data_IF_807599085718
#
_entry.id   IF_807599085718
#
_cell.length_a   1.000
_cell.length_b   1.000
_cell.length_c   1.000
_cell.angle_alpha   90.00
_cell.angle_beta   90.00
_cell.angle_gamma   90.00
#
_symmetry.space_group_name_H-M   'P 1'
#
loop_
_entity.id
_entity.type
_entity.pdbx_description
1 polymer ?
#
# COMPACT_ATOMS: atom_id res chain seq x y z
N UNK A 1 -5.84 -14.77 -0.28
CA UNK A 1 -4.73 -14.56 -1.82
C UNK A 1 -3.79 -15.44 -1.89
N UNK A 2 -3.42 -16.18 -3.51
CA UNK A 2 -2.76 -17.11 -3.51
C UNK A 2 -2.06 -16.47 -4.90
N UNK A 3 -0.74 -16.37 -5.19
CA UNK A 3 0.47 -16.52 -6.07
C UNK A 3 0.85 -17.92 -6.53
N UNK A 4 0.86 -18.17 -7.96
CA UNK A 4 1.47 -19.55 -8.09
C UNK A 4 2.07 -19.02 -9.46
N UNK A 5 3.76 -19.66 -9.65
CA UNK A 5 4.32 -19.43 -10.58
C UNK A 5 4.24 -18.38 -11.46
N UNK A 6 4.53 -17.42 -10.78
CA UNK A 6 3.78 -16.10 -11.56
C UNK A 6 4.80 -15.44 -11.96
N UNK A 7 5.12 -15.05 -13.67
CA UNK A 7 5.90 -14.77 -14.37
C UNK A 7 5.36 -13.44 -14.91
N UNK A 8 6.03 -12.38 -14.82
CA UNK A 8 6.29 -11.25 -15.73
C UNK A 8 7.12 -10.79 -16.55
N UNK A 9 6.96 -10.23 -17.99
CA UNK A 9 7.64 -9.68 -18.93
C UNK A 9 7.13 -8.50 -19.69
N UNK A 10 8.64 -7.49 -19.39
CA UNK A 10 8.43 -6.48 -21.12
C UNK A 10 8.99 -6.81 -21.77
N UNK A 11 8.24 -6.71 -22.83
CA UNK A 11 8.85 -7.47 -24.12
C UNK A 11 9.49 -8.22 -24.14
N UNK A 12 10.78 -8.62 -24.04
CA UNK A 12 11.87 -9.70 -24.34
C UNK A 12 12.41 -10.04 -22.70
N UNK A 13 12.34 -8.38 -22.08
CA UNK A 13 12.58 -9.07 -20.29
C UNK A 13 12.04 -9.33 -19.50
N UNK A 14 12.37 -10.30 -18.91
CA UNK A 14 11.51 -10.96 -17.41
C UNK A 14 12.02 -10.42 -16.42
N UNK A 15 10.51 -9.53 -15.69
CA UNK A 15 11.05 -9.05 -14.71
C UNK A 15 10.76 -9.56 -13.55
N UNK A 16 10.03 -10.72 -13.44
CA UNK A 16 9.14 -11.74 -12.10
C UNK A 16 9.32 -12.69 -12.98
N UNK A 17 10.13 -13.93 -12.26
CA UNK A 17 10.22 -15.38 -12.59
C UNK A 17 10.29 -16.27 -11.58
N UNK A 18 8.90 -16.78 -12.24
CA UNK A 18 8.25 -18.26 -11.50
C UNK A 18 8.05 -17.89 -9.27
N UNK A 19 7.34 -16.78 -9.54
CA UNK A 19 6.89 -15.90 -8.20
C UNK A 19 5.65 -17.09 -7.34
N UNK A 20 5.84 -17.18 -6.11
CA UNK A 20 4.75 -17.96 -5.60
C UNK A 20 4.75 -17.51 -4.55
N UNK A 21 3.00 -17.30 -3.83
CA UNK A 21 2.99 -17.03 -2.54
C UNK A 21 2.16 -17.13 -2.22
N UNK A 22 1.88 -17.28 -0.74
CA UNK A 22 0.13 -18.16 -0.39
C UNK A 22 0.30 -16.75 0.78
N UNK A 23 -0.98 -16.12 0.93
CA UNK A 23 -0.85 -14.75 2.17
C UNK A 23 -2.55 -15.38 2.44
N UNK A 24 -2.52 -16.00 3.51
CA UNK A 24 -3.24 -16.06 4.31
C UNK A 24 -4.41 -14.68 4.96
N UNK A 25 -5.56 -14.58 4.99
CA UNK A 25 -6.09 -13.39 6.02
C UNK A 25 -5.45 -13.29 7.41
N UNK A 26 -5.39 -11.42 7.42
CA UNK A 26 -4.30 -11.27 8.49
C UNK A 26 -3.22 -11.38 8.90
N UNK A 27 -2.34 -12.25 7.59
CA UNK A 27 -1.14 -12.53 7.53
C UNK A 27 0.01 -10.98 6.54
N UNK A 28 0.92 -10.09 7.43
CA UNK A 28 1.77 -9.67 6.69
C UNK A 28 3.26 -9.66 6.04
N UNK A 29 3.58 -9.67 5.15
CA UNK A 29 4.69 -9.54 4.42
C UNK A 29 5.29 -8.45 4.38
N UNK A 30 6.42 -8.66 4.21
CA UNK A 30 7.22 -8.18 3.75
C UNK A 30 8.08 -8.17 2.74
N UNK A 31 8.44 -7.93 1.26
CA UNK A 31 9.28 -8.26 0.17
C UNK A 31 9.89 -7.16 -0.02
N UNK A 32 11.47 -7.67 0.32
CA UNK A 32 12.55 -6.66 0.70
C UNK A 32 13.36 -7.42 -0.15
N UNK A 33 14.31 -6.16 -1.23
CA UNK A 33 14.92 -6.35 -1.98
C UNK A 33 15.54 -4.83 -2.35
N UNK A 34 16.44 -4.78 -3.41
CA UNK A 34 17.19 -3.66 -4.22
C UNK A 34 16.10 -2.93 -5.33
N UNK A 35 16.18 -2.06 -5.05
CA UNK A 35 15.96 -0.62 -6.47
C UNK A 35 15.44 -1.50 -7.84
N UNK A 36 14.45 -1.23 -8.63
CA UNK A 36 14.55 -1.60 -10.04
C UNK A 36 14.48 -3.32 -10.47
N UNK A 37 14.10 -3.82 -9.15
CA UNK A 37 13.56 -5.59 -8.94
C UNK A 37 12.53 -6.23 -9.50
N UNK A 38 11.56 -5.26 -9.62
CA UNK A 38 10.23 -5.30 -10.36
C UNK A 38 9.42 -5.60 -8.93
N UNK A 39 9.79 -5.32 -7.16
CA UNK A 39 8.79 -5.43 -6.56
C UNK A 39 7.16 -4.69 -7.04
N UNK A 40 7.46 -3.09 -7.17
CA UNK A 40 6.28 -2.46 -7.94
C UNK A 40 5.40 -3.10 -8.78
N UNK A 41 6.36 -3.72 -9.89
CA UNK A 41 5.53 -4.75 -11.08
C UNK A 41 4.63 -5.50 -10.17
N UNK A 42 5.52 -6.26 -9.46
CA UNK A 42 4.70 -7.16 -8.51
C UNK A 42 3.26 -7.06 -7.98
N UNK A 43 2.87 -5.87 -7.51
CA UNK A 43 2.27 -4.97 -6.90
C UNK A 43 1.09 -4.79 -7.69
N UNK A 44 1.97 -4.09 -8.89
CA UNK A 44 0.71 -3.36 -9.94
C UNK A 44 0.12 -5.14 -10.78
N UNK A 45 1.19 -6.30 -11.47
CA UNK A 45 0.41 -7.60 -11.83
C UNK A 45 -0.38 -7.68 -10.56
N UNK A 46 -0.82 -7.80 -9.31
CA UNK A 46 -1.46 -8.12 -8.08
C UNK A 46 -2.99 -7.46 -8.61
N UNK A 47 -2.62 -6.10 -8.66
CA UNK A 47 -4.12 -4.95 -9.12
C UNK A 47 -4.32 -5.14 -10.73
N UNK A 48 -3.91 -6.11 -11.46
CA UNK A 48 -4.32 -6.28 -12.58
C UNK A 48 -4.28 -5.01 -13.60
N UNK A 49 -3.42 -4.40 -13.36
CA UNK A 49 -2.34 -2.72 -14.09
C UNK A 49 -1.08 -3.37 -15.11
N UNK A 50 -0.70 -4.45 -15.10
CA UNK A 50 0.42 -5.61 -15.07
C UNK A 50 0.08 -6.88 -15.44
N UNK A 51 -0.24 -7.24 -16.67
CA UNK A 51 -0.45 -8.58 -17.12
C UNK A 51 0.57 -9.61 -16.64
N UNK A 52 0.27 -10.61 -16.30
CA UNK A 52 1.41 -11.80 -16.27
C UNK A 52 1.20 -12.33 -17.66
N UNK A 53 2.29 -13.16 -17.71
CA UNK A 53 3.06 -13.96 -19.10
C UNK A 53 2.72 -14.95 -18.98
N UNK A 54 2.67 -15.61 -17.41
CA UNK A 54 2.25 -17.40 -17.44
C UNK A 54 2.07 -17.16 -15.38
N UNK A 55 1.76 -17.91 -14.73
CA UNK A 55 0.98 -18.53 -13.68
C UNK A 55 0.08 -17.79 -13.34
N UNK A 56 -0.55 -17.79 -12.16
CA UNK A 56 -1.62 -17.05 -11.72
C UNK A 56 -1.80 -16.60 -10.14
N UNK A 57 -3.23 -15.56 -10.44
CA UNK A 57 -3.20 -14.90 -9.09
C UNK A 57 -4.72 -15.17 -8.72
N UNK A 58 -4.79 -15.50 -7.40
CA UNK A 58 -6.15 -16.39 -7.10
C UNK A 58 -6.85 -15.47 -5.82
N UNK A 59 -7.52 -14.56 -5.89
CA UNK A 59 -8.41 -14.05 -4.48
C UNK A 59 -9.27 -14.66 -3.76
N UNK A 60 -9.01 -14.39 -2.81
CA UNK A 60 -10.28 -15.13 -1.86
C UNK A 60 -11.92 -14.10 -2.17
N UNK A 61 -12.83 -15.01 -1.46
CA UNK A 61 -14.12 -14.09 -1.67
C UNK A 61 -14.07 -12.86 -1.00
N UNK A 62 -14.67 -11.65 -1.78
CA UNK A 62 -14.32 -11.09 -0.88
C UNK A 62 -13.64 -9.77 -0.73
N UNK A 63 -12.20 -10.05 -1.31
CA UNK A 63 -11.17 -9.31 -0.57
C UNK A 63 -11.29 -7.69 -1.81
N UNK A 64 -10.90 -7.08 -0.56
CA UNK A 64 -11.02 -5.83 -1.21
C UNK A 64 -9.65 -5.18 -0.71
N UNK A 65 -9.04 -4.72 -2.42
CA UNK A 65 -7.78 -4.14 -1.95
C UNK A 65 -7.55 -2.49 -2.00
N UNK A 66 -6.60 -2.54 -1.12
CA UNK A 66 -6.16 -0.80 -0.85
C UNK A 66 -4.56 -0.58 -1.32
N UNK A 67 -4.21 -0.10 -2.55
CA UNK A 67 -3.08 0.34 -3.20
C UNK A 67 -2.17 1.70 -2.16
N UNK A 68 -1.51 2.06 -1.58
CA UNK A 68 -0.61 2.75 -1.66
C UNK A 68 0.67 2.96 -2.19
N UNK A 69 0.76 3.77 -3.16
CA UNK A 69 1.83 3.88 -4.10
C UNK A 69 2.77 4.79 -3.46
N UNK A 70 3.79 4.36 -3.94
CA UNK A 70 5.43 5.52 -3.85
C UNK A 70 5.20 6.73 -4.10
N UNK A 71 4.73 7.01 -4.93
CA UNK A 71 4.83 8.70 -5.28
C UNK A 71 3.10 8.91 -5.55
N UNK A 72 2.59 10.58 -5.25
CA UNK A 72 1.12 10.50 -6.08
C UNK A 72 2.16 12.06 -6.85
N UNK A 73 1.81 12.08 -7.84
CA UNK A 73 1.60 13.15 -8.59
C UNK A 73 1.25 14.39 -8.26
N UNK A 74 1.84 15.37 -8.27
CA UNK A 74 0.73 16.93 -7.91
C UNK A 74 -0.41 17.22 -8.78
N UNK A 75 -1.48 16.80 -8.48
CA UNK A 75 -3.03 17.24 -9.41
C UNK A 75 -2.59 18.50 -9.92
N UNK A 76 -2.93 18.83 -10.86
CA UNK A 76 -3.03 19.78 -11.88
C UNK A 76 -3.77 20.43 -11.25
N UNK A 77 -4.71 20.55 -10.67
CA UNK A 77 -6.34 21.17 -10.06
C UNK A 77 -5.72 21.09 -8.00
N UNK A 78 -6.45 21.91 -7.88
CA UNK A 78 -6.37 21.98 -6.15
C UNK A 78 -7.78 21.28 -5.78
N UNK A 79 -6.93 19.98 -4.95
CA UNK A 79 -7.91 19.19 -4.64
C UNK A 79 -7.67 19.09 -2.66
N UNK A 80 -8.32 19.10 -1.81
CA UNK A 80 -8.65 18.69 -0.96
C UNK A 80 -7.91 17.50 -0.32
N UNK A 81 -7.48 17.55 0.80
CA UNK A 81 -7.12 15.99 1.66
C UNK A 81 -8.09 15.39 1.73
N UNK A 82 -9.33 16.10 2.32
CA UNK A 82 -10.54 15.35 1.90
C UNK A 82 -10.91 14.53 0.84
N UNK A 83 -11.14 15.49 -0.50
CA UNK A 83 -11.27 15.06 -1.33
C UNK A 83 -10.39 13.77 -1.95
N UNK A 84 -9.07 13.44 -1.50
CA UNK A 84 -8.19 12.55 -1.77
C UNK A 84 -8.57 11.17 -1.10
N UNK A 85 -9.47 11.53 0.38
CA UNK A 85 -9.19 10.24 1.12
C UNK A 85 -10.88 9.76 0.50
N UNK A 86 -11.72 10.74 -0.40
CA UNK A 86 -13.06 10.37 -0.31
C UNK A 86 -12.91 9.76 -1.72
N UNK A 87 -12.02 9.66 -2.45
CA UNK A 87 -11.56 8.45 -3.84
C UNK A 87 -11.83 7.31 -2.98
N UNK A 88 -11.49 7.13 -2.01
CA UNK A 88 -11.37 5.65 -1.25
C UNK A 88 -12.90 5.34 -0.89
N UNK A 89 -13.59 6.29 -0.88
CA UNK A 89 -15.17 5.87 -0.67
C UNK A 89 -15.65 4.63 -1.80
N UNK A 90 -16.07 4.07 -1.54
CA UNK A 90 -17.21 3.04 -2.69
C UNK A 90 -19.21 3.73 -2.38
N UNK A 91 -19.61 4.14 -3.55
CA UNK A 91 -20.17 4.88 -3.56
C UNK A 91 -21.64 4.71 -3.08
N UNK A 92 -21.65 3.54 -2.09
CA UNK A 92 -23.27 3.37 -1.05
C UNK A 92 -22.94 4.04 0.05
N UNK A 93 -21.64 4.28 0.46
CA UNK A 93 -21.80 4.71 2.05
C UNK A 93 -22.56 6.50 2.52
N UNK A 94 -23.54 5.86 3.24
CA UNK A 94 -24.65 7.13 3.82
C UNK A 94 -23.58 8.18 4.40
N UNK A 95 -22.18 7.71 5.39
CA UNK A 95 -21.63 8.77 6.65
C UNK A 95 -20.12 9.41 6.05
N UNK A 96 -19.94 9.49 4.17
CA UNK A 96 -19.03 9.18 3.95
C UNK A 96 -18.09 10.40 4.86
N UNK A 97 -18.58 11.50 5.65
CA UNK A 97 -17.97 12.27 6.06
C UNK A 97 -17.51 12.02 7.41
N UNK A 98 -17.98 11.05 7.96
CA UNK A 98 -17.61 10.31 9.40
C UNK A 98 -15.99 9.35 9.26
N UNK A 99 -16.67 8.99 7.66
CA UNK A 99 -15.57 7.52 7.56
C UNK A 99 -13.93 8.14 6.84
N UNK A 100 -14.31 9.18 5.77
CA UNK A 100 -13.15 10.46 5.84
C UNK A 100 -12.30 10.82 7.55
N UNK A 101 -13.54 10.83 8.60
CA UNK A 101 -12.77 11.54 9.64
C UNK A 101 -11.75 10.67 10.18
N UNK A 102 -12.51 9.32 10.79
CA UNK A 102 -12.20 8.29 11.06
C UNK A 102 -10.90 7.69 10.53
N UNK A 103 -11.27 7.75 9.01
CA UNK A 103 -9.87 7.63 8.21
C UNK A 103 -8.57 8.31 8.78
N UNK A 104 -8.50 9.61 8.34
CA UNK A 104 -7.76 10.72 8.98
C UNK A 104 -6.94 10.20 10.48
N UNK A 105 -8.14 9.97 11.12
CA UNK A 105 -7.48 10.35 12.72
C UNK A 105 -6.82 8.74 12.57
N UNK A 106 -6.99 7.31 11.99
CA UNK A 106 -6.63 6.49 11.78
C UNK A 106 -4.77 6.71 11.33
N UNK A 107 -5.04 7.51 10.27
CA UNK A 107 -3.71 7.76 9.32
C UNK A 107 -2.70 8.78 10.49
N UNK A 108 -3.31 9.27 11.48
CA UNK A 108 -2.60 10.37 12.19
C UNK A 108 -2.28 11.51 10.89
N UNK A 109 -3.55 11.90 10.49
CA UNK A 109 -3.30 12.84 9.43
C UNK A 109 -4.22 14.06 9.52
N UNK A 110 -5.16 13.83 10.83
CA UNK A 110 -6.65 15.28 11.23
C UNK A 110 -6.13 16.29 11.08
N UNK A 111 -5.35 16.66 11.28
CA UNK A 111 -4.16 18.17 11.38
C UNK A 111 -4.11 19.02 10.02
N UNK A 112 -4.12 17.44 9.03
CA UNK A 112 -4.54 18.22 7.18
C UNK A 112 -5.29 18.68 6.88
N UNK A 113 -6.44 18.22 7.60
CA UNK A 113 -7.98 18.37 7.30
C UNK A 113 -8.00 19.81 6.38
N UNK A 114 -8.83 19.95 5.55
CA UNK A 114 -8.89 21.98 4.75
C UNK A 114 -7.72 22.02 4.47
N UNK A 115 -6.52 21.12 4.24
CA UNK A 115 -5.47 21.71 3.54
C UNK A 115 -5.55 21.03 1.82
N UNK A 116 -4.98 21.75 1.04
CA UNK A 116 -4.92 21.51 -0.29
C UNK A 116 -3.47 20.75 -0.88
N UNK A 117 -4.09 19.37 -0.73
CA UNK A 117 -2.93 18.05 -0.82
C UNK A 117 -1.46 18.57 -2.42
N UNK A 118 -1.43 19.77 -2.85
CA UNK A 118 -0.12 19.71 -3.13
C UNK A 118 0.53 20.45 -2.49
N UNK A 119 0.38 21.35 -1.36
CA UNK A 119 0.82 22.10 -0.86
C UNK A 119 1.33 21.51 0.88
N UNK A 120 1.11 20.08 0.83
CA UNK A 120 1.68 18.56 1.83
C UNK A 120 3.17 18.49 1.25
N UNK A 121 3.92 18.23 2.79
CA UNK A 121 5.33 17.41 2.38
C UNK A 121 4.89 15.92 1.50
N UNK A 122 6.02 15.32 1.35
CA UNK A 122 6.08 13.48 1.11
C UNK A 122 5.45 13.06 2.20
N UNK A 123 5.97 13.43 3.61
CA UNK A 123 5.33 12.66 4.84
C UNK A 123 4.09 12.60 4.86
N UNK A 124 3.39 14.07 4.93
CA UNK A 124 1.95 14.21 4.67
C UNK A 124 1.33 13.97 3.78
N UNK A 125 1.81 13.38 2.78
CA UNK A 125 1.38 13.17 1.10
C UNK A 125 0.96 11.72 1.94
N UNK A 126 2.06 11.05 2.26
CA UNK A 126 2.14 9.41 2.62
C UNK A 126 0.93 9.14 3.35
N UNK A 127 0.51 10.14 4.58
CA UNK A 127 -0.23 9.95 5.55
C UNK A 127 -2.24 9.85 4.88
N UNK A 128 -1.97 10.89 3.95
CA UNK A 128 -3.32 11.35 3.63
C UNK A 128 -3.66 9.58 2.56
N UNK A 129 -2.69 9.10 2.12
CA UNK A 129 -2.43 8.23 1.18
C UNK A 129 -2.90 7.08 1.59
N UNK A 130 -2.50 7.00 2.90
CA UNK A 130 -3.06 5.71 4.41
C UNK A 130 -4.53 5.88 4.66
N UNK A 131 -4.53 6.88 4.53
CA UNK A 131 -5.87 7.93 4.96
C UNK A 131 -7.04 7.08 3.95
N UNK A 132 -6.30 7.40 3.19
CA UNK A 132 -7.99 7.14 1.43
C UNK A 132 -7.41 5.15 1.63
N UNK A 133 -6.61 4.71 1.89
CA UNK A 133 -6.67 3.15 2.28
C UNK A 133 -7.39 2.71 3.14
N UNK A 134 -7.20 3.93 4.31
CA UNK A 134 -8.24 2.95 5.18
C UNK A 134 -10.06 3.18 4.87
N UNK A 135 -10.25 4.37 3.91
CA UNK A 135 -11.56 5.25 3.69
C UNK A 135 -11.95 3.98 2.80
N UNK A 136 -11.31 2.86 2.49
CA UNK A 136 -11.70 1.82 1.33
C UNK A 136 -12.45 0.75 1.95
N UNK A 137 -12.43 0.32 3.26
CA UNK A 137 -12.84 -0.95 4.14
C UNK A 137 -11.90 -2.00 3.60
N UNK A 138 -10.27 -1.79 2.91
CA UNK A 138 -9.63 -2.85 2.80
C UNK A 138 -9.53 -3.98 3.16
N UNK A 139 -9.14 -5.22 3.10
CA UNK A 139 -9.00 -6.36 4.10
C UNK A 139 -7.05 -7.13 3.19
N UNK A 140 -6.63 -6.17 2.26
CA UNK A 140 -5.43 -6.87 1.78
C UNK A 140 -5.37 -4.93 1.49
N UNK A 141 -4.14 -4.69 1.88
CA UNK A 141 -3.53 -3.34 1.85
C UNK A 141 -1.73 -4.02 0.83
N UNK A 142 -1.36 -3.11 -0.20
CA UNK A 142 -0.39 -3.39 -0.98
C UNK A 142 0.02 -1.72 -0.55
N UNK A 143 1.45 -2.20 0.06
CA UNK A 143 2.64 -1.30 0.03
C UNK A 143 3.36 -0.69 -0.45
N UNK A 144 3.58 0.05 -1.53
CA UNK A 144 4.70 0.44 -2.47
C UNK A 144 5.64 1.20 -1.85
N UNK A 145 7.35 1.13 -1.48
CA UNK A 145 7.58 1.80 -0.63
C UNK A 145 7.37 2.49 0.22
N UNK A 146 6.81 2.20 1.33
CA UNK A 146 6.05 3.31 1.97
C UNK A 146 6.77 4.35 3.09
N UNK A 147 7.94 4.20 3.37
CA UNK A 147 9.03 5.00 4.24
C UNK A 147 9.55 5.63 3.43
N UNK A 148 9.83 5.51 1.80
CA UNK A 148 10.56 6.15 1.59
C UNK A 148 11.03 7.50 1.15
N UNK A 149 9.66 8.63 1.89
CA UNK A 149 9.63 10.04 1.29
C UNK A 149 9.97 10.54 3.03
N UNK A 150 9.96 9.66 3.94
CA UNK A 150 9.82 10.05 4.99
C UNK A 150 10.96 10.39 5.99
N UNK A 151 10.86 11.22 6.96
CA UNK A 151 12.23 11.75 7.61
C UNK A 151 12.11 10.77 8.99
N UNK A 152 12.85 10.96 9.68
CA UNK A 152 13.23 9.52 10.93
C UNK A 152 12.10 10.15 11.77
N UNK A 153 11.17 11.03 12.29
CA UNK A 153 10.30 11.01 13.00
C UNK A 153 8.85 10.86 12.39
N UNK A 154 8.69 11.08 11.10
CA UNK A 154 7.54 10.66 10.40
C UNK A 154 7.98 8.75 10.31
N UNK A 155 9.36 8.55 10.11
CA UNK A 155 8.90 7.01 9.89
C UNK A 155 8.95 6.29 11.83
N UNK A 156 9.10 7.19 12.40
CA UNK A 156 8.39 6.37 13.72
C UNK A 156 7.62 6.56 13.67
N UNK A 157 6.52 7.34 13.39
CA UNK A 157 5.14 7.99 13.55
C UNK A 157 4.68 6.40 12.44
N UNK A 158 4.87 5.98 11.29
CA UNK A 158 4.62 5.41 10.56
C UNK A 158 4.72 3.87 10.88
N UNK A 159 5.99 3.44 11.75
CA UNK A 159 6.39 2.34 11.85
C UNK A 159 5.17 2.02 13.18
N UNK A 160 5.19 2.53 13.93
CA UNK A 160 3.31 2.83 14.87
C UNK A 160 2.73 2.44 14.18
N UNK A 161 2.11 2.99 13.14
CA UNK A 161 0.57 2.73 12.59
C UNK A 161 0.54 1.54 12.00
N UNK A 162 2.10 0.92 11.47
CA UNK A 162 2.00 -0.28 10.68
C UNK A 162 2.13 -1.64 11.97
N UNK A 163 2.54 -1.20 13.30
CA UNK A 163 2.29 -2.15 14.02
C UNK A 163 1.14 -2.33 14.83
N UNK A 164 0.11 -1.44 14.39
CA UNK A 164 -1.06 -1.27 14.97
C UNK A 164 -1.55 -2.13 13.88
N UNK A 165 -1.38 -2.00 12.31
CA UNK A 165 -2.12 -3.26 11.42
C UNK A 165 -1.87 -4.37 12.09
N UNK A 166 -0.87 -4.75 12.98
CA UNK A 166 -0.32 -6.10 13.25
C UNK A 166 -1.86 -6.80 13.85
N UNK A 167 -2.54 -5.99 14.48
CA UNK A 167 -3.23 -6.41 15.63
C UNK A 167 -5.42 -6.32 15.12
N UNK A 168 -5.14 -6.14 13.63
CA UNK A 168 -6.05 -5.92 12.25
C UNK A 168 -6.66 -6.87 12.11
N UNK A 169 -7.28 -7.30 11.43
CA UNK A 169 -7.37 -8.54 10.75
C UNK A 169 -7.74 -8.38 9.12
N UNK A 170 -6.37 -7.71 9.06
CA UNK A 170 -6.17 -7.44 7.25
C UNK A 170 -5.07 -7.82 6.90
N UNK A 171 -4.69 -8.22 5.43
CA UNK A 171 -3.43 -8.65 5.35
C UNK A 171 -2.69 -7.23 4.60
N UNK A 172 -1.72 -7.86 5.04
CA UNK A 172 -0.70 -6.72 4.03
C UNK A 172 0.53 -7.26 3.26
N UNK A 173 0.83 -6.74 2.64
CA UNK A 173 2.02 -6.64 0.98
C UNK A 173 2.92 -5.76 1.26
N UNK A 174 4.14 -4.97 2.04
CA UNK A 174 4.60 -3.92 1.84
C UNK A 174 5.86 -4.80 1.17
N UNK A 175 6.54 -3.45 0.02
CA UNK A 175 7.52 -4.01 -0.94
C UNK A 175 8.44 -2.66 -0.86
N UNK A 176 9.68 -3.06 0.10
CA UNK A 176 10.41 -2.06 0.54
C UNK A 176 12.23 -2.70 0.39
N UNK A 177 12.78 -1.36 0.25
CA UNK A 177 14.67 -1.77 0.41
C UNK A 177 14.75 -1.18 1.71
N UNK A 178 13.78 -0.87 2.55
CA UNK A 178 14.28 -0.13 3.86
C UNK A 178 14.21 -1.09 4.97
N UNK A 179 15.51 -1.73 5.51
CA UNK A 179 15.72 -2.80 6.36
C UNK A 179 15.22 -1.97 8.14
N UNK A 180 14.90 -0.77 8.34
CA UNK A 180 14.29 -0.42 9.32
C UNK A 180 12.90 -1.14 9.48
N UNK A 181 12.39 -1.17 8.16
CA UNK A 181 10.65 -2.06 8.83
C UNK A 181 10.79 -3.47 9.26
N UNK A 182 12.03 -4.10 8.22
CA UNK A 182 12.42 -5.55 8.94
C UNK A 182 12.42 -5.64 10.42
N UNK A 183 13.37 -4.76 10.86
CA UNK A 183 14.03 -4.78 12.35
C UNK A 183 12.74 -4.25 12.85
N UNK A 184 12.01 -3.62 12.72
CA UNK A 184 10.86 -3.18 13.58
C UNK A 184 9.53 -3.88 13.67
N UNK A 185 9.25 -4.52 12.54
CA UNK A 185 8.07 -4.99 12.42
C UNK A 185 8.09 -6.47 12.62
N UNK A 186 7.26 -7.24 12.95
CA UNK A 186 7.35 -8.67 13.16
C UNK A 186 6.73 -9.52 12.02
N UNK A 187 6.58 -8.81 10.89
CA UNK A 187 5.89 -9.68 9.63
C UNK A 187 7.43 -10.32 8.75
N UNK A 188 6.66 -11.68 8.38
CA UNK A 188 7.07 -11.92 7.40
C UNK A 188 8.05 -12.09 6.45
N UNK A 189 9.15 -12.01 6.07
CA UNK A 189 10.09 -11.45 5.13
C UNK A 189 10.31 -12.39 4.03
N UNK A 190 9.89 -12.10 2.80
CA UNK A 190 10.86 -12.55 1.55
C UNK A 190 11.73 -11.81 1.01
N UNK A 191 12.88 -12.44 1.00
CA UNK A 191 13.88 -11.61 0.13
C UNK A 191 13.65 -11.87 -1.33
N UNK A 192 13.85 -10.56 -2.14
CA UNK A 192 13.37 -10.58 -3.10
C UNK A 192 14.96 -10.57 -3.91
N UNK A 193 15.28 -11.37 -4.55
CA UNK A 193 16.58 -11.53 -5.40
C UNK A 193 16.46 -11.91 -6.37
N UNK A 194 17.12 -11.06 -6.94
CA UNK A 194 16.82 -10.84 -9.16
C UNK A 194 18.37 -10.89 -8.58
#
# INVERSE_FOLDING_TARGET
MKIENLCVKYDKNIVIENFSLNLTLGEKVIIYGPNGTGKTTLLKTILGIVKAASGKIIFEDNEIIAYCKQDYPNPEFPITVEEVVAMGIKKQNKNSKEDIKNALIKANALNLQGRLFYSLSGGERQKVSLARCYCQNANLFLLDEPSSFLDTKSKNIFLEQMKNLENQNCSVIAVTHDEELIKNLNWKVIKWNK
#
